data_IF_637289406634
#
_entry.id   IF_637289406634
#
_cell.length_a   1.000
_cell.length_b   1.000
_cell.length_c   1.000
_cell.angle_alpha   90.00
_cell.angle_beta   90.00
_cell.angle_gamma   90.00
#
_symmetry.space_group_name_H-M   'P 1'
#
loop_
_entity.id
_entity.type
_entity.pdbx_description
1 polymer ?
#
# COMPACT_ATOMS: atom_id res chain seq x y z
N UNK A 1 -9.55 -13.58 -9.72
CA UNK A 1 -8.43 -12.36 -9.63
C UNK A 1 -7.74 -11.99 -9.28
N UNK A 2 -6.78 -11.13 -8.79
CA UNK A 2 -5.74 -11.07 -7.66
C UNK A 2 -6.09 -9.98 -6.76
N UNK A 3 -6.20 -10.37 -5.79
CA UNK A 3 -6.62 -9.33 -4.29
C UNK A 3 -5.34 -8.51 -3.92
N UNK A 4 -5.02 -7.82 -3.61
CA UNK A 4 -4.62 -6.53 -3.45
C UNK A 4 -4.85 -5.69 -1.66
N UNK A 5 -3.26 -5.44 -1.26
CA UNK A 5 -3.48 -4.34 -0.42
C UNK A 5 -3.07 -2.91 -0.46
N UNK A 6 -3.58 -1.54 -0.09
CA UNK A 6 -3.38 -0.33 0.06
C UNK A 6 -2.60 -0.19 0.68
N UNK A 7 -1.73 0.44 0.93
CA UNK A 7 -0.37 1.01 1.89
C UNK A 7 -0.37 2.05 1.65
N UNK A 8 -0.33 3.49 2.10
CA UNK A 8 -0.62 5.01 2.03
C UNK A 8 -0.06 5.43 3.50
N UNK A 9 0.90 6.39 3.65
CA UNK A 9 1.01 8.02 4.26
C UNK A 9 0.16 9.00 4.02
N UNK A 10 -0.41 9.75 5.33
CA UNK A 10 -0.97 10.97 5.16
C UNK A 10 -0.85 11.52 6.52
N UNK A 11 -1.16 12.53 5.45
CA UNK A 11 -0.91 14.02 6.95
C UNK A 11 -2.35 14.27 7.73
N UNK A 12 -3.05 15.06 8.66
CA UNK A 12 -4.07 15.47 9.18
C UNK A 12 -4.91 16.04 7.97
N UNK A 13 -4.76 16.29 6.38
CA UNK A 13 -5.47 16.82 5.52
C UNK A 13 -5.78 15.83 5.15
N UNK A 14 -5.50 14.85 4.93
CA UNK A 14 -5.68 13.58 4.01
C UNK A 14 -4.33 13.53 3.02
N UNK A 15 -3.60 14.61 2.82
CA UNK A 15 -2.68 14.55 1.68
C UNK A 15 -1.60 13.75 2.43
N UNK A 16 -1.37 13.01 0.74
CA UNK A 16 0.52 11.94 0.66
C UNK A 16 1.68 12.32 -0.06
N UNK A 17 1.59 13.55 -0.53
CA UNK A 17 2.94 14.18 -0.89
C UNK A 17 3.00 15.33 -1.52
N UNK A 18 4.31 15.65 -1.95
CA UNK A 18 4.81 17.11 -2.41
C UNK A 18 5.53 16.44 -3.50
N UNK A 19 5.46 16.90 -4.78
CA UNK A 19 5.60 16.23 -6.11
C UNK A 19 6.23 15.12 -6.13
N UNK A 20 5.46 14.24 -5.24
CA UNK A 20 5.56 12.83 -5.73
C UNK A 20 6.88 12.32 -4.61
N UNK A 21 7.18 13.16 -3.49
CA UNK A 21 7.72 12.77 -2.21
C UNK A 21 6.99 12.77 -1.15
N UNK A 22 7.44 12.18 -0.20
CA UNK A 22 6.67 12.29 0.91
C UNK A 22 6.88 13.66 1.84
N UNK A 23 6.26 15.14 1.96
CA UNK A 23 7.06 16.36 2.80
C UNK A 23 7.56 16.28 4.36
N UNK A 24 7.13 15.26 4.96
CA UNK A 24 7.68 15.01 5.75
C UNK A 24 8.91 14.33 5.80
N UNK A 25 10.17 14.84 6.94
CA UNK A 25 11.18 14.14 6.84
C UNK A 25 11.53 12.71 7.07
N UNK A 26 10.88 12.50 6.68
CA UNK A 26 11.12 10.64 7.32
C UNK A 26 11.82 9.86 5.88
N UNK A 27 13.22 9.84 6.22
CA UNK A 27 14.30 9.39 5.70
C UNK A 27 14.03 7.96 6.31
N UNK A 28 13.48 7.22 7.63
CA UNK A 28 13.99 6.52 8.26
C UNK A 28 12.54 5.90 8.87
N UNK A 29 11.22 6.13 9.27
CA UNK A 29 10.33 6.55 9.99
C UNK A 29 8.92 5.21 9.99
N UNK A 30 8.76 5.68 8.02
CA UNK A 30 7.32 4.87 7.68
C UNK A 30 8.76 3.94 6.88
N UNK A 31 9.62 3.82 6.47
CA UNK A 31 10.48 2.97 6.24
C UNK A 31 10.89 1.45 6.81
N UNK A 32 10.76 1.35 7.72
CA UNK A 32 10.86 0.50 9.12
C UNK A 32 9.40 -0.61 8.93
N UNK A 33 8.10 -0.16 9.19
CA UNK A 33 7.16 -0.69 9.23
C UNK A 33 6.68 -1.15 7.99
N UNK A 34 6.68 -0.10 6.97
CA UNK A 34 6.59 -0.56 5.54
C UNK A 34 7.09 -1.43 5.18
N UNK A 35 8.54 -1.39 5.37
CA UNK A 35 9.70 -2.67 4.99
C UNK A 35 8.90 -4.34 5.74
N UNK A 36 8.51 -3.97 7.14
CA UNK A 36 7.96 -5.22 7.84
C UNK A 36 6.74 -5.75 7.32
N UNK A 37 6.04 -5.14 6.99
CA UNK A 37 5.03 -5.25 6.38
C UNK A 37 5.00 -5.30 5.12
N UNK A 38 6.07 -5.02 4.28
CA UNK A 38 6.08 -5.48 2.72
C UNK A 38 6.60 -6.78 2.21
N UNK A 39 7.53 -6.85 3.13
CA UNK A 39 8.28 -8.16 3.31
C UNK A 39 7.43 -8.93 3.70
N UNK A 40 6.94 -8.66 5.15
CA UNK A 40 6.06 -10.17 5.77
C UNK A 40 7.60 -11.56 6.03
N UNK A 41 6.98 -12.95 5.41
CA UNK A 41 7.55 -13.69 5.69
C UNK A 41 8.15 -13.95 3.68
N UNK A 42 8.52 -13.33 3.24
CA UNK A 42 9.23 -13.01 1.93
C UNK A 42 7.90 -13.46 0.92
N UNK A 43 8.28 -13.38 -0.58
CA UNK A 43 7.59 -13.85 -1.75
C UNK A 43 6.31 -12.58 -2.02
N UNK A 44 6.45 -11.89 -1.39
CA UNK A 44 5.09 -10.49 -1.68
C UNK A 44 5.73 -9.69 -2.58
N UNK A 45 4.87 -8.77 -3.33
CA UNK A 45 4.67 -7.93 -4.39
C UNK A 45 4.56 -6.73 -4.09
N UNK A 46 4.96 -5.90 -4.72
CA UNK A 46 4.65 -4.25 -4.58
C UNK A 46 4.34 -4.13 -6.00
N UNK A 47 3.17 -2.85 -5.96
CA UNK A 47 2.96 -2.85 -6.99
C UNK A 47 2.78 -0.63 -6.94
N UNK A 48 3.54 -0.39 -8.04
CA UNK A 48 3.66 1.31 -7.75
C UNK A 48 3.67 2.04 -9.34
N UNK A 49 3.42 3.10 -9.05
CA UNK A 49 3.33 3.91 -10.43
C UNK A 49 4.60 4.59 -10.87
N UNK A 50 5.31 4.82 -11.91
CA UNK A 50 6.29 5.53 -12.49
C UNK A 50 6.95 6.15 -11.32
N UNK A 51 6.32 7.51 -11.21
CA UNK A 51 7.31 8.70 -10.56
C UNK A 51 7.29 8.34 -8.94
N UNK A 52 6.23 7.59 -8.61
CA UNK A 52 6.51 7.17 -7.32
C UNK A 52 7.96 5.95 -7.34
N UNK A 53 8.12 5.20 -8.20
CA UNK A 53 9.23 4.31 -8.14
C UNK A 53 10.57 5.22 -8.54
N UNK A 54 10.62 6.62 -9.31
CA UNK A 54 11.94 6.81 -9.44
C UNK A 54 12.17 7.79 -8.45
N UNK A 55 11.05 8.20 -7.53
CA UNK A 55 11.43 8.96 -6.70
C UNK A 55 12.02 7.96 -5.35
N UNK A 56 11.35 6.93 -4.87
CA UNK A 56 12.18 6.19 -3.88
C UNK A 56 13.27 5.50 -4.29
N UNK A 57 13.85 5.03 -5.88
CA UNK A 57 15.28 4.86 -6.43
C UNK A 57 16.20 6.25 -6.29
N UNK A 58 15.88 6.96 -6.17
CA UNK A 58 16.16 8.12 -5.46
C UNK A 58 17.16 8.23 -4.04
N UNK A 59 16.72 7.86 -3.55
CA UNK A 59 16.83 7.50 -1.62
C UNK A 59 17.77 6.40 -1.48
N UNK A 60 17.39 4.94 -1.94
CA UNK A 60 18.02 4.04 -1.63
C UNK A 60 17.11 2.79 -2.33
N UNK A 61 18.12 1.87 -3.16
CA UNK A 61 17.68 0.47 -3.73
C UNK A 61 17.28 -0.74 -2.46
N UNK A 62 18.46 -0.64 -1.78
CA UNK A 62 17.92 -1.86 -0.45
C UNK A 62 16.33 -1.47 -0.10
N UNK A 63 15.45 -0.37 -0.42
CA UNK A 63 13.77 -0.63 -0.03
C UNK A 63 13.43 -1.83 -0.74
N UNK A 64 13.80 -2.34 -1.82
CA UNK A 64 12.95 -2.99 -2.96
C UNK A 64 13.26 -4.31 -2.71
N UNK A 65 14.24 -4.71 -1.73
CA UNK A 65 14.98 -6.27 -0.99
C UNK A 65 13.99 -7.18 -0.88
N UNK A 66 14.24 -8.41 -1.68
CA UNK A 66 12.76 -9.56 -1.26
C UNK A 66 11.60 -9.44 -1.91
N UNK A 67 11.31 -8.56 -2.42
CA UNK A 67 9.90 -8.24 -3.15
C UNK A 67 10.04 -8.16 -4.64
N UNK A 68 8.98 -8.69 -5.37
CA UNK A 68 8.67 -8.44 -6.62
C UNK A 68 8.22 -6.93 -6.83
N UNK A 69 8.92 -6.65 -7.72
CA UNK A 69 8.51 -4.95 -8.35
C UNK A 69 8.09 -4.76 -9.39
N UNK A 70 6.38 -4.10 -9.29
CA UNK A 70 5.87 -3.87 -10.65
C UNK A 70 5.31 -2.54 -10.50
N UNK A 71 6.02 -1.87 -11.54
CA UNK A 71 5.95 -0.48 -12.24
C UNK A 71 4.92 -0.51 -12.81
N UNK A 72 4.07 0.57 -12.81
CA UNK A 72 3.23 0.85 -13.97
C UNK A 72 3.22 2.13 -15.05
N UNK A 73 3.22 1.89 -16.17
CA UNK A 73 4.15 3.03 -16.71
C UNK A 73 3.51 2.39 -18.47
N UNK A 74 3.25 3.25 -19.00
CA UNK A 74 2.85 3.27 -20.58
C UNK A 74 4.03 3.82 -21.65
N UNK A 75 4.99 4.45 -20.77
CA UNK A 75 6.25 5.25 -21.35
C UNK A 75 7.60 3.72 -21.78
N UNK A 76 7.87 3.83 -22.83
CA UNK A 76 8.86 2.56 -23.29
C UNK A 76 9.98 3.07 -22.20
N UNK A 77 10.57 1.79 -22.04
CA UNK A 77 11.74 2.13 -20.31
C UNK A 77 13.03 1.81 -21.24
N UNK A 78 13.62 2.69 -22.38
CA UNK A 78 14.59 2.71 -22.82
C UNK A 78 16.11 2.48 -22.34
N UNK A 79 16.25 1.29 -21.68
CA UNK A 79 17.81 1.36 -20.28
C UNK A 79 18.25 1.96 -19.50
N UNK A 80 17.25 3.01 -19.10
CA UNK A 80 17.21 3.99 -18.42
C UNK A 80 17.43 3.71 -17.06
N UNK A 81 16.98 2.30 -16.35
CA UNK A 81 16.93 1.73 -14.82
C UNK A 81 17.85 0.21 -15.56
N UNK A 82 18.28 0.00 -16.49
CA UNK A 82 18.97 -1.51 -16.43
C UNK A 82 20.47 -1.54 -15.36
N UNK A 83 20.89 -0.15 -15.96
CA UNK A 83 22.36 -0.16 -14.92
C UNK A 83 21.87 -0.16 -13.37
N UNK A 84 20.65 0.72 -13.10
CA UNK A 84 19.99 0.38 -11.49
C UNK A 84 19.73 -0.80 -10.90
N UNK A 85 19.42 -1.86 -11.92
CA UNK A 85 18.95 -3.01 -11.61
C UNK A 85 20.59 -3.83 -11.28
N UNK A 86 21.33 -3.67 -11.61
CA UNK A 86 22.61 -4.68 -10.85
C UNK A 86 23.09 -4.18 -9.33
N UNK A 87 22.40 -2.53 -9.07
CA UNK A 87 22.44 -2.56 -7.06
C UNK A 87 21.35 -2.97 -6.64
N UNK A 88 20.42 -3.57 -7.10
CA UNK A 88 19.20 -4.49 -6.75
C UNK A 88 19.38 -5.74 -6.54
N UNK A 89 20.31 -5.93 -5.77
CA UNK A 89 20.70 -7.51 -5.46
C UNK A 89 18.90 -8.60 -4.98
N UNK A 90 19.31 -9.54 -5.72
CA UNK A 90 17.51 -10.05 -5.59
C UNK A 90 16.23 -9.53 -6.23
N UNK A 91 16.25 -8.60 -6.66
CA UNK A 91 14.97 -7.92 -7.09
C UNK A 91 14.54 -8.01 -7.89
N UNK A 92 13.27 -8.70 -8.61
CA UNK A 92 12.40 -8.68 -10.08
C UNK A 92 11.68 -7.91 -9.62
N UNK A 93 12.25 -6.88 -10.78
CA UNK A 93 11.87 -5.19 -11.35
C UNK A 93 10.92 -5.41 -12.99
N UNK A 94 9.78 -5.32 -12.50
CA UNK A 94 9.16 -5.25 -14.06
C UNK A 94 8.19 -4.29 -14.52
N UNK A 95 8.11 -3.52 -15.77
CA UNK A 95 7.65 -2.25 -16.38
C UNK A 95 6.25 -3.41 -17.02
N UNK A 96 4.90 -2.60 -16.77
CA UNK A 96 3.71 -3.14 -17.27
C UNK A 96 2.78 -1.89 -17.44
N UNK A 97 2.36 -1.78 -18.60
CA UNK A 97 1.32 -0.55 -19.14
C UNK A 97 -0.26 -0.91 -18.12
N UNK A 98 -0.53 -1.88 -17.63
CA UNK A 98 -1.76 -1.84 -17.24
C UNK A 98 -1.50 -2.59 -15.40
N UNK A 99 -2.99 -2.40 -14.57
CA UNK A 99 -3.13 -2.96 -13.60
C UNK A 99 -3.02 -4.34 -13.53
N UNK A 100 -3.73 -4.70 -14.55
CA UNK A 100 -4.36 -5.80 -15.13
C UNK A 100 -3.28 -6.99 -14.88
N UNK A 101 -2.37 -6.48 -16.04
CA UNK A 101 -1.57 -7.15 -16.35
C UNK A 101 -0.30 -7.38 -15.09
N UNK A 102 -0.47 -6.30 -14.06
CA UNK A 102 0.20 -6.34 -13.11
C UNK A 102 -0.56 -7.51 -11.94
N UNK A 103 -1.61 -7.51 -11.87
CA UNK A 103 -2.52 -7.96 -10.95
C UNK A 103 -2.00 -9.50 -11.35
N UNK A 104 -2.20 -9.82 -12.87
CA UNK A 104 -1.95 -11.57 -13.04
C UNK A 104 -0.38 -11.24 -13.02
N UNK A 105 0.56 -10.54 -13.02
CA UNK A 105 2.08 -11.27 -13.12
C UNK A 105 2.36 -11.59 -11.51
N UNK A 106 1.53 -11.23 -10.20
CA UNK A 106 1.34 -11.35 -8.84
C UNK A 106 0.69 -12.66 -8.75
N UNK A 107 0.62 -13.25 -9.59
CA UNK A 107 -0.68 -14.49 -8.77
C UNK A 107 -0.05 -15.26 -7.91
N UNK A 108 1.11 -15.97 -7.95
CA UNK A 108 2.17 -16.72 -7.36
C UNK A 108 2.83 -15.88 -5.86
N UNK A 109 2.54 -14.51 -5.88
CA UNK A 109 3.09 -13.75 -4.61
C UNK A 109 1.99 -13.99 -3.45
N UNK A 110 2.38 -14.33 -2.40
CA UNK A 110 1.65 -14.05 -1.09
C UNK A 110 1.07 -13.13 -1.15
N UNK A 111 1.19 -12.16 -0.86
CA UNK A 111 0.86 -10.85 -0.74
C UNK A 111 1.29 -9.65 -1.62
N UNK A 112 0.17 -8.96 -1.43
CA UNK A 112 0.28 -7.72 -3.46
C UNK A 112 -0.06 -6.55 -2.23
N UNK A 113 1.17 -5.53 -2.31
CA UNK A 113 0.60 -4.39 -2.02
C UNK A 113 0.94 -3.16 -2.82
N UNK A 114 0.00 -2.14 -3.17
CA UNK A 114 -0.01 -1.18 -3.36
C UNK A 114 0.16 0.34 -3.17
N UNK A 115 1.90 0.86 -3.40
CA UNK A 115 2.34 1.49 -2.58
C UNK A 115 1.91 3.10 -3.30
N UNK A 116 1.11 3.37 -4.58
CA UNK A 116 0.54 4.38 -5.03
C UNK A 116 1.18 5.30 -6.72
N UNK A 117 1.38 5.94 -7.36
CA UNK A 117 0.90 7.11 -6.35
C UNK A 117 -0.48 7.58 -7.01
N UNK A 118 -0.59 8.73 -6.41
CA UNK A 118 -2.02 8.87 -6.35
C UNK A 118 -3.26 8.94 -7.64
N UNK A 119 -2.65 8.80 -8.78
CA UNK A 119 -3.23 8.25 -10.02
C UNK A 119 -4.01 6.80 -10.36
N UNK A 120 -2.94 6.11 -9.60
CA UNK A 120 -3.17 4.75 -9.26
C UNK A 120 -4.10 4.29 -8.19
N UNK A 121 -4.03 4.87 -6.93
CA UNK A 121 -4.95 4.94 -5.55
C UNK A 121 -6.20 5.68 -6.13
N UNK A 122 -6.41 6.44 -6.58
CA UNK A 122 -7.99 6.86 -7.57
C UNK A 122 -8.29 5.61 -8.27
N UNK A 123 -7.34 5.11 -9.28
CA UNK A 123 -7.77 4.07 -10.20
C UNK A 123 -8.29 2.98 -9.42
N UNK A 124 -7.62 2.63 -8.52
CA UNK A 124 -7.76 1.47 -7.83
C UNK A 124 -9.28 1.57 -6.95
N UNK A 125 -9.62 2.78 -6.28
CA UNK A 125 -11.31 2.81 -5.05
C UNK A 125 -11.84 3.04 -6.36
N UNK A 126 -11.90 3.41 -7.56
CA UNK A 126 -12.96 3.67 -8.37
C UNK A 126 -12.86 2.51 -8.97
N UNK A 127 -12.88 1.63 -10.04
CA UNK A 127 -12.70 0.38 -10.86
C UNK A 127 -12.26 -1.00 -9.61
N UNK A 128 -11.38 -0.72 -8.69
CA UNK A 128 -10.89 -2.18 -8.20
C UNK A 128 -11.24 -2.48 -6.69
N UNK A 129 -11.93 -1.83 -6.21
CA UNK A 129 -12.32 -1.57 -4.61
C UNK A 129 -12.64 -3.22 -3.84
N UNK A 130 -13.30 -3.46 -4.85
CA UNK A 130 -13.68 -4.70 -4.68
C UNK A 130 -13.02 -6.19 -4.72
N UNK A 131 -11.60 -5.96 -5.33
CA UNK A 131 -10.60 -6.62 -5.01
C UNK A 131 -9.29 -6.03 -3.74
N UNK A 132 -9.99 -5.15 -3.62
CA UNK A 132 -9.04 -4.81 -1.80
C UNK A 132 -9.40 -5.32 -0.82
N UNK A 133 -7.81 -6.16 0.00
CA UNK A 133 -8.75 -6.80 0.92
C UNK A 133 -8.40 -5.75 2.06
N UNK A 134 -7.45 -5.12 1.99
CA UNK A 134 -6.75 -3.95 3.04
C UNK A 134 -6.69 -2.76 3.01
N UNK A 135 -6.88 -1.60 3.54
CA UNK A 135 -6.03 -0.52 3.47
C UNK A 135 -5.18 0.03 4.85
N UNK A 136 -4.05 0.06 4.26
CA UNK A 136 -3.34 0.26 5.71
C UNK A 136 -3.07 1.69 5.76
N UNK A 137 -3.24 2.79 6.37
CA UNK A 137 -3.20 4.38 6.80
C UNK A 137 -2.37 4.54 7.68
N UNK A 138 -1.01 5.08 7.57
CA UNK A 138 -0.07 5.73 8.41
C UNK A 138 -0.82 7.35 8.47
N UNK A 139 -1.06 7.57 9.52
CA UNK A 139 -1.37 9.10 9.53
C UNK A 139 -0.48 9.62 10.58
N UNK A 140 0.31 10.96 9.58
CA UNK A 140 1.25 11.83 10.88
C UNK A 140 0.71 12.79 10.88
N UNK A 141 1.05 12.97 11.88
CA UNK A 141 0.74 14.87 13.09
C UNK A 141 1.65 15.54 12.38
N UNK A 142 0.83 16.30 11.88
CA UNK A 142 1.23 17.61 11.69
C UNK A 142 0.37 18.03 9.99
N UNK A 143 0.64 19.32 10.35
CA UNK A 143 0.30 20.43 8.73
C UNK A 143 1.89 20.27 7.95
N UNK A 144 1.62 19.82 6.79
CA UNK A 144 2.79 19.61 5.68
C UNK A 144 2.07 20.07 4.58
N UNK A 145 2.70 20.87 3.98
CA UNK A 145 2.95 21.05 2.10
C UNK A 145 2.45 20.62 1.73
N UNK A 146 1.85 20.11 0.65
CA UNK A 146 1.05 18.85 -0.31
C UNK A 146 0.68 19.81 -1.71
N UNK A 147 0.81 18.81 -2.71
CA UNK A 147 0.14 19.03 -3.67
C UNK A 147 -0.74 17.88 -4.50
N UNK A 148 -0.50 17.18 -3.86
CA UNK A 148 -1.21 15.27 -3.92
C UNK A 148 -1.90 15.13 -2.57
N UNK A 149 -3.53 14.38 -3.02
CA UNK A 149 -4.08 14.00 -1.87
C UNK A 149 -4.51 12.69 -2.09
N UNK A 150 -4.88 12.23 -0.89
CA UNK A 150 -5.22 10.97 -1.07
C UNK A 150 -6.53 10.73 -0.71
N UNK A 151 -7.37 9.56 -1.68
CA UNK A 151 -8.66 9.90 -1.68
C UNK A 151 -9.44 9.11 -0.66
N UNK A 152 -9.30 9.62 0.59
CA UNK A 152 -9.66 9.04 1.93
C UNK A 152 -11.26 8.64 1.91
N UNK A 153 -12.07 9.84 1.62
CA UNK A 153 -13.25 10.31 1.87
C UNK A 153 -13.77 9.16 0.76
N UNK A 154 -13.59 8.71 -0.17
CA UNK A 154 -13.87 7.98 -1.15
C UNK A 154 -14.00 6.67 -0.50
N UNK A 155 -12.57 6.39 0.13
CA UNK A 155 -12.92 5.25 1.02
C UNK A 155 -13.71 4.89 2.05
N UNK A 156 -14.15 6.16 2.56
CA UNK A 156 -14.88 6.20 3.73
C UNK A 156 -16.47 5.93 3.05
N UNK A 157 -16.37 6.10 1.39
CA UNK A 157 -18.00 5.02 1.24
C UNK A 157 -18.18 3.93 1.57
N UNK A 158 -16.64 3.28 0.96
CA UNK A 158 -17.25 2.03 1.69
C UNK A 158 -17.15 1.16 2.98
N UNK A 159 -16.59 2.15 4.19
CA UNK A 159 -17.10 1.68 5.39
C UNK A 159 -18.25 0.74 5.97
N UNK A 160 -19.39 0.52 5.39
CA UNK A 160 -19.84 -0.61 5.38
C UNK A 160 -19.82 -2.00 5.13
N UNK A 161 -18.47 -2.29 4.62
CA UNK A 161 -17.81 -3.73 3.98
C UNK A 161 -16.57 -3.44 4.35
N UNK A 162 -15.90 -2.42 5.23
CA UNK A 162 -14.99 -2.89 5.74
C UNK A 162 -14.65 -2.21 7.67
N UNK A 163 -14.02 -3.18 8.41
CA UNK A 163 -14.01 -2.99 9.92
C UNK A 163 -13.07 -2.09 9.42
N UNK A 164 -12.86 -1.04 10.46
CA UNK A 164 -11.96 0.07 10.78
C UNK A 164 -10.83 -0.02 12.42
N UNK A 165 -10.08 -0.27 11.86
CA UNK A 165 -9.18 -0.11 13.27
C UNK A 165 -7.99 0.37 13.29
N UNK A 166 -7.70 1.03 14.69
CA UNK A 166 -6.59 1.62 15.22
C UNK A 166 -5.56 0.33 15.56
N UNK A 167 -4.85 0.39 15.30
CA UNK A 167 -3.54 -1.19 15.08
C UNK A 167 -2.11 -0.20 16.03
N UNK A 168 -2.41 1.28 15.87
CA UNK A 168 -1.35 1.43 16.78
C UNK A 168 -0.78 2.95 17.07
N UNK A 169 -0.50 3.46 17.60
CA UNK A 169 0.12 5.10 17.55
C UNK A 169 2.14 4.73 18.09
N UNK A 170 2.90 5.51 16.95
CA UNK A 170 4.34 5.33 17.58
C UNK A 170 4.49 7.16 17.32
N UNK A 171 5.36 7.31 17.92
CA UNK A 171 6.15 8.87 18.14
C UNK A 171 7.42 8.32 17.36
N UNK A 172 8.31 8.91 16.76
CA UNK A 172 9.35 9.44 15.51
C UNK A 172 10.26 10.15 15.37
N UNK A 173 10.87 10.58 15.65
CA UNK A 173 11.38 12.05 15.66
C UNK A 173 10.61 13.25 15.98
N UNK A 174 9.99 13.41 17.22
CA UNK A 174 9.06 14.14 17.44
C UNK A 174 7.24 13.91 16.57
N UNK A 175 7.07 13.11 15.54
CA UNK A 175 5.87 12.94 15.08
C UNK A 175 5.83 11.90 15.79
N UNK A 176 3.91 11.96 15.78
CA UNK A 176 3.39 11.28 16.33
C UNK A 176 2.37 10.66 15.05
N UNK A 177 2.96 9.42 15.06
CA UNK A 177 2.14 8.39 14.03
C UNK A 177 1.00 7.59 14.11
N UNK A 178 -0.49 7.60 13.85
CA UNK A 178 -1.52 6.80 13.90
C UNK A 178 -1.62 5.88 12.92
N UNK A 179 -1.29 4.50 12.98
CA UNK A 179 -1.87 3.67 12.12
C UNK A 179 -3.17 3.35 12.05
N UNK A 180 -3.87 3.13 11.31
CA UNK A 180 -5.38 3.15 10.97
C UNK A 180 -5.45 1.64 10.38
N UNK A 181 -6.21 0.78 9.88
CA UNK A 181 -6.55 -0.45 9.15
C UNK A 181 -8.24 -0.25 8.58
N UNK A 182 -8.53 -0.52 7.58
CA UNK A 182 -9.26 -0.84 7.44
C UNK A 182 -9.02 -2.08 6.33
N UNK A 183 -10.43 -2.86 7.40
CA UNK A 183 -9.95 -4.12 6.40
C UNK A 183 -11.26 -4.81 5.88
N UNK A 184 -11.56 -5.06 4.71
CA UNK A 184 -12.73 -5.78 3.81
C UNK A 184 -13.78 -6.93 4.73
N UNK A 185 -14.78 -6.33 5.63
CA UNK A 185 -15.38 -7.14 6.19
C UNK A 185 -16.01 -8.35 5.40
N UNK A 186 -16.15 -8.11 4.35
CA UNK A 186 -17.08 -9.64 3.31
C UNK A 186 -15.47 -10.75 3.46
N UNK A 187 -14.38 -10.25 3.24
CA UNK A 187 -13.53 -11.35 3.03
C UNK A 187 -13.19 -11.31 4.61
N UNK A 188 -12.50 -10.84 5.63
CA UNK A 188 -12.95 -11.08 7.00
C UNK A 188 -13.77 -12.24 7.41
N UNK A 189 -15.33 -12.04 7.14
CA UNK A 189 -16.48 -12.55 7.37
C UNK A 189 -16.55 -14.02 6.81
N UNK A 190 -15.92 -14.21 5.50
CA UNK A 190 -15.81 -15.73 4.99
C UNK A 190 -14.40 -16.13 5.59
N UNK A 191 -13.54 -15.86 5.92
CA UNK A 191 -12.41 -16.50 6.84
C UNK A 191 -12.81 -16.93 7.61
N UNK A 192 -13.38 -15.83 8.46
CA UNK A 192 -14.05 -15.99 10.04
C UNK A 192 -14.73 -17.10 10.01
N UNK A 193 -15.82 -17.11 9.30
CA UNK A 193 -16.66 -18.46 9.21
C UNK A 193 -16.15 -19.53 8.69
N UNK A 194 -14.91 -19.53 8.28
CA UNK A 194 -14.54 -21.41 7.71
C UNK A 194 -13.98 -21.61 9.05
N UNK A 195 -13.61 -20.73 9.95
CA UNK A 195 -12.60 -21.25 11.26
C UNK A 195 -13.44 -21.43 12.77
N UNK A 196 -14.81 -20.50 12.71
CA UNK A 196 -15.39 -20.60 13.85
C UNK A 196 -16.58 -21.77 13.33
N UNK A 197 -16.46 -22.54 14.67
CA UNK A 197 -18.12 -23.40 15.33
C UNK A 197 -18.77 -22.33 15.14
N UNK A 198 -20.36 -23.10 14.95
CA UNK A 198 -21.41 -22.36 14.58
C UNK A 198 -22.03 -21.42 16.05
N UNK A 199 -21.35 -21.67 17.09
CA UNK A 199 -21.83 -20.61 18.29
C UNK A 199 -20.82 -19.91 18.44
N UNK A 200 -19.87 -19.63 17.39
CA UNK A 200 -18.62 -18.22 18.05
C UNK A 200 -19.59 -17.02 16.95
N UNK A 201 -19.92 -17.48 15.94
CA UNK A 201 -20.84 -16.38 14.89
C UNK A 201 -21.79 -15.75 15.50
N UNK A 202 -22.42 -15.87 16.06
CA UNK A 202 -23.33 -14.69 17.28
C UNK A 202 -22.03 -13.71 17.97
N UNK A 203 -21.02 -14.46 18.29
CA UNK A 203 -19.86 -12.81 19.11
C UNK A 203 -19.71 -11.97 18.52
N UNK A 204 -19.39 -12.24 16.96
CA UNK A 204 -18.60 -11.53 16.14
C UNK A 204 -19.27 -10.41 15.38
N UNK A 205 -20.82 -10.66 15.53
CA UNK A 205 -21.67 -9.73 14.82
C UNK A 205 -21.91 -8.75 16.13
N UNK A 206 -21.49 -8.51 16.92
CA UNK A 206 -21.85 -7.72 18.50
C UNK A 206 -20.80 -6.55 18.40
N UNK A 207 -19.80 -6.83 17.61
CA UNK A 207 -18.85 -5.86 18.36
C UNK A 207 -18.77 -4.35 16.75
N UNK A 208 -19.45 -3.64 17.64
CA UNK A 208 -19.33 -2.16 17.08
C UNK A 208 -18.27 -1.41 16.71
#
# INVERSE_FOLDING_TARGET
MRRFKIIVSICEKNDNGLYGILPWKIRLIDFKPFRKITIGNGNNAIIMGRITFENLMQYRIDYFSFRKIIVLTTKPQNGLYENKKKDCLDTDIKFLPSIDEALNQTINNKDVFIVGGNLLYKLLIDKYMYLCDQVLISKVRGRHECNSFFPYQEILKYSKSYIIENIGSYILEDHKINVVHFINFSYQYLNLLSKLEKEDIFKVLIIH
#
